data_IF_367315626710
#
_entry.id   IF_367315626710
#
_cell.length_a   1.000
_cell.length_b   1.000
_cell.length_c   1.000
_cell.angle_alpha   90.00
_cell.angle_beta   90.00
_cell.angle_gamma   90.00
#
_symmetry.space_group_name_H-M   'P 1'
#
loop_
_entity.id
_entity.type
_entity.pdbx_description
1 polymer ?
#
# COMPACT_ATOMS: atom_id res chain seq x y z
N UNK A 1 -5.25 -19.39 -20.41
CA UNK A 1 -5.99 -18.43 -20.22
C UNK A 1 -5.35 -16.99 -20.37
N UNK A 2 -6.35 -15.72 -20.70
CA UNK A 2 -5.48 -14.99 -21.53
C UNK A 2 -5.68 -13.85 -20.21
N UNK A 3 -5.04 -12.61 -19.98
CA UNK A 3 -5.01 -11.49 -19.09
C UNK A 3 -5.83 -9.87 -19.27
N UNK A 4 -6.62 -9.52 -19.18
CA UNK A 4 -6.70 -7.92 -19.32
C UNK A 4 -6.09 -7.26 -17.98
N UNK A 5 -4.86 -6.55 -17.70
CA UNK A 5 -4.83 -5.48 -16.73
C UNK A 5 -4.69 -4.19 -17.33
N UNK A 6 -5.91 -4.01 -16.01
CA UNK A 6 -6.16 -2.34 -16.20
C UNK A 6 -5.21 -1.97 -14.81
N UNK A 7 -4.15 -0.98 -15.87
CA UNK A 7 -3.18 -0.57 -15.02
C UNK A 7 -3.65 0.92 -14.34
N UNK A 8 -2.83 1.15 -13.02
CA UNK A 8 -3.46 2.41 -11.99
C UNK A 8 -3.17 3.46 -12.51
N UNK A 9 -4.02 4.87 -12.39
CA UNK A 9 -3.66 6.19 -13.02
C UNK A 9 -2.75 7.01 -12.62
N UNK A 10 -2.79 6.66 -11.52
CA UNK A 10 -1.13 7.49 -10.90
C UNK A 10 0.11 6.96 -10.75
N UNK A 11 0.39 5.84 -11.33
CA UNK A 11 1.73 5.07 -12.03
C UNK A 11 1.62 4.26 -12.83
N UNK A 12 1.45 4.72 -13.72
CA UNK A 12 1.07 3.86 -15.25
C UNK A 12 2.52 3.19 -15.84
N UNK A 13 3.47 4.09 -15.72
CA UNK A 13 4.40 3.52 -16.59
C UNK A 13 5.02 2.05 -16.10
N UNK A 14 5.08 2.21 -14.71
CA UNK A 14 5.44 0.46 -13.87
C UNK A 14 4.70 -0.40 -14.68
N UNK A 15 3.47 -0.33 -14.89
CA UNK A 15 2.77 -1.84 -15.17
C UNK A 15 3.27 -2.03 -17.08
N UNK A 16 3.00 -0.78 -17.68
CA UNK A 16 3.35 -0.45 -19.12
C UNK A 16 4.80 -1.29 -19.64
N UNK A 17 5.56 -1.01 -18.14
CA UNK A 17 7.05 -1.83 -18.68
C UNK A 17 7.37 -3.30 -18.10
N UNK A 18 5.59 -3.48 -17.01
CA UNK A 18 5.96 -5.09 -17.04
C UNK A 18 5.38 -5.79 -18.42
N UNK A 19 4.58 -5.04 -18.90
CA UNK A 19 3.93 -5.65 -20.15
C UNK A 19 4.60 -6.06 -21.48
N UNK A 20 5.52 -5.03 -21.31
CA UNK A 20 6.52 -5.01 -22.12
C UNK A 20 7.53 -5.88 -22.05
N UNK A 21 7.92 -5.81 -20.88
CA UNK A 21 8.86 -6.93 -20.33
C UNK A 21 8.18 -8.63 -21.02
N UNK A 22 6.82 -9.08 -20.33
CA UNK A 22 6.12 -10.47 -21.04
C UNK A 22 6.46 -10.35 -22.60
N UNK A 23 6.05 -9.49 -23.69
CA UNK A 23 6.47 -9.16 -25.30
C UNK A 23 7.90 -9.45 -25.66
N UNK A 24 8.67 -8.74 -24.93
CA UNK A 24 10.05 -9.20 -25.24
C UNK A 24 10.37 -10.18 -24.43
N UNK A 25 9.96 -11.05 -23.43
CA UNK A 25 10.62 -12.12 -23.28
C UNK A 25 9.68 -13.74 -24.31
N UNK A 26 8.96 -13.22 -25.58
CA UNK A 26 8.18 -14.13 -26.44
C UNK A 26 7.22 -14.77 -25.92
N UNK A 27 6.36 -13.58 -25.03
CA UNK A 27 5.07 -14.18 -24.73
C UNK A 27 4.14 -14.10 -26.14
N UNK A 28 3.49 -15.44 -26.40
CA UNK A 28 1.99 -15.16 -27.26
C UNK A 28 1.49 -13.92 -27.60
N UNK A 29 1.06 -13.55 -28.41
CA UNK A 29 0.41 -12.27 -28.89
C UNK A 29 -1.01 -12.29 -28.41
N UNK A 30 -1.56 -11.02 -27.05
CA UNK A 30 -2.96 -11.45 -26.73
C UNK A 30 -2.86 -12.19 -25.25
N UNK A 31 -2.11 -12.84 -24.93
CA UNK A 31 -1.88 -13.20 -24.14
C UNK A 31 -2.18 -12.51 -22.14
N UNK A 32 -1.27 -11.23 -22.81
CA UNK A 32 -1.67 -10.25 -21.87
C UNK A 32 -1.77 -8.95 -22.22
N UNK A 33 -3.23 -7.92 -22.34
CA UNK A 33 -3.45 -6.99 -22.44
C UNK A 33 -3.95 -6.15 -21.58
N UNK A 34 -3.18 -4.81 -22.09
CA UNK A 34 -3.36 -3.66 -21.00
C UNK A 34 -3.93 -2.58 -21.52
N UNK A 35 -5.05 -1.95 -20.29
CA UNK A 35 -5.90 -1.14 -20.72
C UNK A 35 -5.73 0.19 -19.64
N UNK A 36 -5.91 1.32 -20.07
CA UNK A 36 -5.96 2.20 -19.25
C UNK A 36 -7.10 3.04 -19.03
N UNK A 37 -7.98 3.77 -18.55
CA UNK A 37 -9.31 5.04 -18.53
C UNK A 37 -9.95 4.78 -16.96
N UNK A 38 -11.12 5.21 -17.18
CA UNK A 38 -12.02 5.34 -16.00
C UNK A 38 -12.27 4.48 -15.37
N UNK A 39 -11.76 3.88 -13.94
CA UNK A 39 -11.38 2.27 -13.52
C UNK A 39 -13.54 2.00 -13.60
N UNK A 40 -13.96 2.97 -13.18
CA UNK A 40 -15.84 2.52 -13.09
C UNK A 40 -16.08 2.00 -14.57
N UNK A 41 -15.88 2.65 -15.48
CA UNK A 41 -16.43 2.50 -16.58
C UNK A 41 -16.28 0.96 -17.43
N UNK A 42 -14.63 1.03 -17.10
CA UNK A 42 -13.76 -0.27 -17.50
C UNK A 42 -14.20 -1.69 -16.99
N UNK A 43 -14.56 -1.22 -15.51
CA UNK A 43 -14.60 -2.62 -14.56
C UNK A 43 -16.17 -2.98 -14.96
N UNK A 44 -17.03 -2.18 -14.89
CA UNK A 44 -18.57 -2.14 -15.55
C UNK A 44 -18.65 -3.28 -16.46
N UNK A 45 -17.62 -2.62 -17.45
CA UNK A 45 -18.33 -3.56 -18.87
C UNK A 45 -17.27 -4.60 -18.86
N UNK A 46 -16.00 -4.41 -17.85
CA UNK A 46 -15.52 -6.06 -18.56
C UNK A 46 -15.89 -6.83 -17.26
N UNK A 47 -16.74 -6.94 -16.07
CA UNK A 47 -17.35 -7.51 -15.59
C UNK A 47 -18.51 -8.25 -15.92
N UNK A 48 -19.34 -7.56 -16.41
CA UNK A 48 -20.42 -8.05 -17.10
C UNK A 48 -20.20 -9.01 -18.44
N UNK A 49 -18.87 -8.49 -19.23
CA UNK A 49 -18.96 -9.31 -19.84
C UNK A 49 -18.78 -11.14 -20.27
N UNK A 50 -19.67 -11.73 -21.20
CA UNK A 50 -19.49 -13.38 -20.69
C UNK A 50 -18.09 -13.76 -20.67
N UNK A 51 -17.16 -13.57 -21.41
CA UNK A 51 -16.18 -13.72 -21.58
C UNK A 51 -15.08 -13.77 -20.46
N UNK A 52 -15.58 -12.77 -19.82
CA UNK A 52 -14.67 -12.14 -18.32
C UNK A 52 -15.06 -13.48 -17.53
N UNK A 53 -14.16 -14.51 -17.20
CA UNK A 53 -14.29 -15.23 -15.86
C UNK A 53 -13.69 -15.23 -14.65
N UNK A 54 -13.08 -14.42 -14.48
CA UNK A 54 -12.42 -13.81 -12.64
C UNK A 54 -12.13 -12.57 -13.12
N UNK A 55 -12.36 -12.17 -11.64
CA UNK A 55 -11.76 -10.56 -11.68
C UNK A 55 -10.89 -10.91 -10.53
N UNK A 56 -9.38 -10.49 -10.27
CA UNK A 56 -8.76 -10.58 -9.54
C UNK A 56 -8.12 -8.70 -9.40
N UNK A 57 -7.88 -8.32 -8.01
CA UNK A 57 -7.86 -6.73 -7.30
C UNK A 57 -6.89 -6.54 -6.26
N UNK A 58 -6.18 -5.30 -6.34
CA UNK A 58 -5.62 -5.33 -5.57
C UNK A 58 -5.59 -3.92 -4.86
N UNK A 59 -6.47 -3.28 -3.98
CA UNK A 59 -6.50 -1.81 -3.99
C UNK A 59 -7.46 -1.57 -2.21
N UNK A 60 -8.16 -0.87 -2.15
CA UNK A 60 -9.10 -0.50 -1.04
C UNK A 60 -10.29 -1.43 -0.93
N UNK A 61 -10.64 -1.47 0.13
CA UNK A 61 -11.81 -2.54 0.60
C UNK A 61 -12.85 -1.88 0.23
N UNK A 62 -13.14 -0.46 0.56
CA UNK A 62 -14.53 0.17 -0.45
C UNK A 62 -14.49 -0.21 -1.73
N UNK A 63 -13.73 0.06 -2.89
CA UNK A 63 -13.47 -0.78 -3.91
C UNK A 63 -13.43 -2.20 -4.42
N UNK A 64 -12.76 -3.16 -3.54
CA UNK A 64 -12.83 -4.44 -3.28
C UNK A 64 -14.19 -4.88 -3.32
N UNK A 65 -15.42 -3.97 -2.07
CA UNK A 65 -16.12 -4.89 -2.08
C UNK A 65 -17.05 -4.59 -3.07
N UNK A 66 -17.34 -3.20 -3.43
CA UNK A 66 -18.47 -2.85 -5.19
C UNK A 66 -17.66 -3.73 -6.16
N UNK A 67 -16.15 -4.37 -6.01
CA UNK A 67 -15.76 -5.07 -7.67
C UNK A 67 -16.26 -6.55 -7.31
N UNK A 68 -16.21 -6.91 -6.00
CA UNK A 68 -16.79 -8.29 -5.72
C UNK A 68 -18.58 -8.55 -5.82
N UNK A 69 -19.30 -7.66 -5.15
CA UNK A 69 -20.61 -7.33 -5.91
C UNK A 69 -21.16 -7.65 -7.16
N UNK A 70 -20.59 -6.56 -7.81
CA UNK A 70 -20.37 -6.78 -9.10
C UNK A 70 -20.37 -7.79 -10.08
N UNK A 71 -19.04 -8.65 -9.83
CA UNK A 71 -18.54 -9.99 -10.35
C UNK A 71 -19.93 -10.87 -9.93
N UNK A 72 -19.98 -10.96 -8.48
CA UNK A 72 -21.38 -11.83 -8.07
C UNK A 72 -22.52 -11.74 -8.81
N UNK A 73 -23.30 -10.95 -9.00
CA UNK A 73 -24.62 -10.80 -10.20
C UNK A 73 -24.28 -11.36 -11.27
N UNK A 74 -22.56 -11.61 -11.83
CA UNK A 74 -22.76 -12.32 -12.86
C UNK A 74 -21.94 -13.64 -12.89
N UNK A 75 -21.71 -13.86 -11.75
CA UNK A 75 -21.28 -15.50 -11.13
C UNK A 75 -19.80 -15.37 -11.77
N UNK A 76 -19.12 -14.79 -11.55
CA UNK A 76 -17.52 -14.69 -11.64
C UNK A 76 -16.81 -14.90 -10.65
N UNK A 77 -15.80 -15.10 -10.48
CA UNK A 77 -14.55 -16.19 -9.47
C UNK A 77 -14.26 -14.47 -9.29
N UNK A 78 -13.76 -13.86 -7.87
CA UNK A 78 -13.21 -13.19 -7.15
C UNK A 78 -11.65 -13.06 -6.33
N UNK A 79 -10.59 -12.73 -6.71
CA UNK A 79 -10.03 -12.39 -5.72
C UNK A 79 -9.54 -11.29 -5.37
N UNK A 80 -9.88 -11.17 -4.12
CA UNK A 80 -9.40 -9.56 -3.33
C UNK A 80 -8.44 -9.73 -2.78
N UNK A 81 -7.22 -8.55 -2.78
CA UNK A 81 -6.32 -8.08 -2.68
C UNK A 81 -6.24 -6.69 -1.73
N UNK A 82 -6.66 -6.56 -0.70
CA UNK A 82 -7.01 -5.34 0.35
C UNK A 82 -6.40 -4.73 1.10
N UNK A 83 -6.51 -3.88 1.85
CA UNK A 83 -5.85 -2.99 3.05
C UNK A 83 -5.90 -3.89 4.24
N UNK A 84 -5.07 -3.67 5.08
CA UNK A 84 -5.03 -4.25 6.41
C UNK A 84 -4.18 -3.70 7.50
N UNK A 85 -3.68 -4.04 8.70
CA UNK A 85 -3.21 -3.10 9.27
C UNK A 85 -1.72 -3.64 10.01
N UNK A 86 -1.81 -4.88 9.75
CA UNK A 86 -0.25 -6.13 10.58
C UNK A 86 -0.12 -5.64 11.41
N UNK A 87 -0.81 -6.33 12.68
CA UNK A 87 -0.27 -5.82 13.96
C UNK A 87 0.91 -6.70 14.20
N UNK A 88 1.36 -6.12 15.15
CA UNK A 88 3.54 -6.67 15.18
C UNK A 88 3.13 -6.57 17.05
N UNK A 89 3.76 -7.92 17.23
CA UNK A 89 3.43 -7.74 18.86
C UNK A 89 5.08 -7.97 19.37
N UNK A 90 5.59 -7.20 20.18
CA UNK A 90 6.62 -7.39 21.01
C UNK A 90 6.96 -7.91 21.92
N UNK A 91 7.18 -8.98 22.63
CA UNK A 91 7.50 -9.39 23.90
C UNK A 91 8.34 -9.21 24.62
N UNK A 92 8.17 -9.44 26.01
CA UNK A 92 9.07 -9.22 27.20
C UNK A 92 10.66 -9.66 26.80
N UNK A 93 10.70 -10.78 26.49
CA UNK A 93 11.79 -11.53 25.75
C UNK A 93 12.22 -11.47 24.04
N UNK A 94 12.37 -10.01 23.96
CA UNK A 94 12.64 -9.93 22.37
C UNK A 94 13.58 -9.25 22.22
N UNK A 95 14.43 -9.60 21.19
CA UNK A 95 15.64 -8.42 20.70
C UNK A 95 14.99 -7.14 20.31
N UNK A 96 14.54 -6.19 21.49
CA UNK A 96 14.13 -4.93 20.61
C UNK A 96 15.18 -4.56 19.79
N UNK A 97 16.55 -4.74 19.71
CA UNK A 97 17.45 -3.76 18.36
C UNK A 97 16.61 -4.60 16.87
N UNK A 98 17.12 -5.55 17.24
CA UNK A 98 16.16 -6.63 16.05
C UNK A 98 15.02 -6.53 15.95
N UNK A 99 13.69 -6.35 16.68
CA UNK A 99 12.49 -5.53 16.31
C UNK A 99 12.32 -4.65 15.95
N UNK A 100 13.25 -3.31 16.39
CA UNK A 100 12.92 -2.21 15.94
C UNK A 100 13.80 -2.36 14.54
N UNK A 101 14.53 -2.47 14.64
CA UNK A 101 15.12 -2.32 12.83
C UNK A 101 13.93 -3.22 12.56
N UNK A 102 13.43 -4.64 11.87
CA UNK A 102 12.47 -4.85 10.84
C UNK A 102 11.38 -3.91 10.81
N UNK A 103 11.02 -4.16 12.16
CA UNK A 103 9.72 -3.46 11.81
C UNK A 103 9.61 -1.96 11.60
N UNK A 104 11.05 -1.21 11.74
CA UNK A 104 10.77 0.46 11.05
C UNK A 104 10.88 0.32 9.72
N UNK A 105 11.62 -0.37 8.92
CA UNK A 105 12.29 -0.93 7.47
C UNK A 105 10.54 -1.69 6.87
N UNK A 106 9.89 -2.15 7.16
CA UNK A 106 8.78 -2.62 7.09
C UNK A 106 7.42 -1.49 7.19
N UNK A 107 7.73 -0.84 8.05
CA UNK A 107 6.68 0.71 8.25
C UNK A 107 7.25 1.41 7.03
N UNK A 108 7.99 1.87 7.21
CA UNK A 108 8.54 2.66 6.33
C UNK A 108 8.95 3.04 5.03
N UNK A 109 8.75 1.51 4.32
CA UNK A 109 8.70 0.94 3.17
C UNK A 109 7.90 1.70 2.27
N UNK A 110 8.17 2.43 1.12
CA UNK A 110 7.19 2.86 0.26
C UNK A 110 6.27 4.15 0.67
N UNK A 111 6.90 5.02 1.85
CA UNK A 111 6.11 5.47 2.92
C UNK A 111 5.03 4.95 3.85
N UNK A 112 4.90 4.25 3.60
CA UNK A 112 4.24 3.06 4.50
C UNK A 112 2.49 2.66 3.66
N UNK A 113 2.98 2.94 2.45
CA UNK A 113 1.44 2.50 1.53
C UNK A 113 1.67 0.96 0.92
N UNK A 114 1.82 0.19 2.26
CA UNK A 114 1.81 -1.41 1.67
C UNK A 114 0.92 -2.17 2.56
N UNK A 115 -0.11 -2.74 1.87
CA UNK A 115 -0.95 -3.68 2.41
C UNK A 115 -0.59 -4.72 3.90
N UNK A 116 0.86 -4.96 3.61
CA UNK A 116 1.47 -5.72 4.82
C UNK A 116 1.98 -4.44 6.36
N UNK A 117 1.92 -3.43 5.68
CA UNK A 117 2.70 -2.21 6.72
C UNK A 117 2.21 -2.30 7.89
N UNK A 118 2.69 -2.50 8.81
CA UNK A 118 2.31 -2.60 10.45
C UNK A 118 2.06 -1.12 10.96
N UNK A 119 0.72 -1.33 11.42
CA UNK A 119 0.64 0.43 11.29
C UNK A 119 -0.05 0.03 13.35
N UNK A 120 -0.30 -1.28 13.79
CA UNK A 120 -0.61 -1.09 15.20
C UNK A 120 0.68 -2.06 15.66
N UNK A 121 1.28 -1.17 16.88
CA UNK A 121 2.76 -2.29 17.57
C UNK A 121 2.09 -2.54 18.85
N UNK A 122 1.87 -3.82 19.81
CA UNK A 122 1.75 -4.10 20.49
C UNK A 122 3.01 -4.27 21.51
N UNK A 123 3.15 -3.70 22.53
CA UNK A 123 4.84 -3.51 23.31
C UNK A 123 4.79 -3.94 24.56
N UNK A 124 5.29 -4.68 24.90
CA UNK A 124 5.23 -5.12 26.64
C UNK A 124 5.44 -4.23 27.39
N UNK A 125 5.28 -3.79 28.07
CA UNK A 125 5.44 -2.50 28.69
C UNK A 125 7.22 -2.56 29.70
N UNK A 126 7.52 -3.60 29.71
CA UNK A 126 8.92 -3.50 30.53
C UNK A 126 10.04 -3.39 28.99
N UNK A 127 9.66 -3.43 27.65
CA UNK A 127 10.59 -3.04 26.80
C UNK A 127 10.15 -1.88 26.14
N UNK A 128 8.77 -1.42 26.69
CA UNK A 128 8.18 -0.57 25.94
C UNK A 128 9.45 0.65 25.46
N UNK A 129 9.77 1.00 26.34
CA UNK A 129 10.51 2.88 26.31
C UNK A 129 11.60 2.69 25.58
N UNK A 130 12.46 1.49 25.78
CA UNK A 130 13.77 1.33 24.63
C UNK A 130 12.97 0.77 22.99
N UNK A 131 11.92 0.40 23.02
CA UNK A 131 11.18 0.02 22.02
C UNK A 131 10.83 1.77 20.59
N UNK A 132 10.50 1.93 21.85
CA UNK A 132 9.98 3.42 21.67
C UNK A 132 10.84 4.54 21.07
N UNK A 133 11.70 4.61 21.67
CA UNK A 133 13.23 5.44 21.41
C UNK A 133 13.76 4.97 20.20
N UNK A 134 14.09 3.75 19.89
CA UNK A 134 14.47 3.13 19.06
C UNK A 134 13.62 3.63 17.62
N UNK A 135 12.84 3.15 17.93
CA UNK A 135 11.68 3.19 16.52
C UNK A 135 11.53 4.51 16.30
N UNK A 136 11.65 6.31 16.34
CA UNK A 136 11.21 7.27 16.72
C UNK A 136 12.97 7.49 16.43
N UNK A 137 14.18 7.35 16.74
CA UNK A 137 15.48 7.26 16.03
C UNK A 137 15.57 6.86 14.63
N UNK A 138 14.71 5.79 14.10
CA UNK A 138 14.57 5.28 13.12
C UNK A 138 14.17 5.83 12.16
N UNK A 139 12.87 6.29 12.71
CA UNK A 139 11.75 7.25 11.48
C UNK A 139 12.74 9.08 11.40
N UNK A 140 13.04 9.52 12.33
CA UNK A 140 13.71 10.21 11.93
C UNK A 140 15.28 10.09 11.16
N UNK A 141 15.46 9.50 10.82
CA UNK A 141 16.83 9.19 10.37
C UNK A 141 16.56 8.60 9.07
N UNK A 142 15.26 8.35 8.31
CA UNK A 142 14.62 8.42 6.96
C UNK A 142 14.98 10.05 6.65
N UNK A 143 15.87 9.83 5.11
CA UNK A 143 15.89 10.95 4.85
C UNK A 143 14.39 11.17 3.63
N UNK A 144 13.88 11.66 3.43
CA UNK A 144 12.52 12.11 2.56
C UNK A 144 12.61 13.28 1.37
N UNK A 145 12.40 12.46 0.23
CA UNK A 145 13.00 13.47 -0.49
C UNK A 145 12.90 12.90 -2.42
N UNK A 146 13.03 13.32 -3.55
CA UNK A 146 13.27 12.37 -4.68
C UNK A 146 13.76 11.30 -4.83
N UNK A 147 13.51 9.94 -4.89
CA UNK A 147 14.32 8.78 -5.03
C UNK A 147 15.09 8.46 -6.00
N UNK A 148 15.54 10.04 -6.93
CA UNK A 148 16.83 9.92 -7.88
C UNK A 148 17.80 10.20 -6.86
N UNK A 149 17.58 10.87 -6.15
CA UNK A 149 18.64 11.90 -5.41
C UNK A 149 19.17 10.14 -4.48
N UNK A 150 20.51 10.71 -4.20
CA UNK A 150 21.60 9.91 -3.74
C UNK A 150 21.15 10.04 -1.65
N UNK A 151 20.88 9.13 -0.95
CA UNK A 151 20.93 8.89 0.55
C UNK A 151 19.29 9.38 0.43
N UNK A 152 18.52 9.56 -0.31
CA UNK A 152 17.05 9.18 -0.31
C UNK A 152 16.53 7.90 0.21
N UNK A 153 15.87 7.42 1.04
CA UNK A 153 14.88 6.58 1.52
C UNK A 153 13.57 6.45 1.22
N UNK A 154 12.44 7.36 1.18
CA UNK A 154 11.31 7.48 0.74
C UNK A 154 10.78 8.55 0.17
N UNK A 155 9.93 8.24 -0.77
CA UNK A 155 9.58 9.10 -1.54
C UNK A 155 8.12 10.04 -0.71
N UNK A 156 7.92 10.52 -1.37
CA UNK A 156 6.32 11.17 -1.09
C UNK A 156 4.95 10.44 -1.33
N UNK A 157 4.07 10.78 -0.55
CA UNK A 157 2.72 10.10 -0.79
C UNK A 157 2.44 10.69 -1.96
N UNK A 158 1.54 9.02 -2.25
CA UNK A 158 1.21 9.27 -4.21
C UNK A 158 0.50 10.43 -4.30
N UNK A 159 -0.24 10.45 -3.70
CA UNK A 159 -1.36 11.96 -4.08
C UNK A 159 -2.13 12.99 -2.43
N UNK A 160 -2.49 14.09 -2.87
CA UNK A 160 -2.84 14.88 -1.99
C UNK A 160 -3.92 14.35 -1.26
N UNK A 161 -4.93 13.69 -2.03
CA UNK A 161 -5.97 12.96 -1.08
C UNK A 161 -5.31 11.87 -0.09
N UNK A 162 -4.21 11.36 -0.54
CA UNK A 162 -4.21 10.75 0.69
C UNK A 162 -2.75 11.51 2.00
N UNK A 163 -2.82 12.51 1.62
CA UNK A 163 -1.84 13.62 2.76
C UNK A 163 -2.63 13.93 3.34
N UNK A 164 -4.31 14.64 2.69
CA UNK A 164 -5.32 15.19 3.66
C UNK A 164 -5.75 14.35 4.56
N UNK A 165 -5.92 12.97 4.05
CA UNK A 165 -6.25 11.99 4.81
C UNK A 165 -5.51 11.64 6.26
N UNK A 166 -4.23 11.79 5.84
CA UNK A 166 -3.11 11.34 6.99
C UNK A 166 -3.13 12.55 8.19
N UNK A 167 -3.03 14.19 7.66
CA UNK A 167 -3.43 14.75 8.65
C UNK A 167 -4.68 14.62 9.44
N UNK A 168 -6.06 14.07 8.98
CA UNK A 168 -6.63 14.03 9.29
C UNK A 168 -6.75 12.54 10.95
N UNK A 169 -6.32 11.91 9.93
CA UNK A 169 -6.17 10.71 10.92
C UNK A 169 -4.95 11.04 11.88
N UNK A 170 -4.05 12.20 12.09
CA UNK A 170 -2.90 12.72 13.17
C UNK A 170 -3.94 13.38 13.89
N UNK A 171 -5.05 14.59 13.32
CA UNK A 171 -5.48 15.42 14.37
C UNK A 171 -6.23 14.56 14.76
N UNK A 172 -7.23 13.46 14.61
CA UNK A 172 -7.85 12.20 15.32
C UNK A 172 -7.43 11.95 16.52
N UNK A 173 -6.14 11.10 16.18
CA UNK A 173 -5.43 10.46 17.02
C UNK A 173 -5.03 11.62 18.45
N UNK A 174 -4.34 12.57 18.03
CA UNK A 174 -3.96 13.79 19.45
C UNK A 174 -5.36 14.17 19.97
N UNK A 175 -6.25 14.51 19.50
CA UNK A 175 -8.04 14.96 20.03
C UNK A 175 -8.31 13.56 21.06
N UNK A 176 -7.88 12.48 20.93
CA UNK A 176 -8.42 11.14 21.09
C UNK A 176 -6.96 11.02 22.30
N UNK A 177 -5.90 11.91 22.68
CA UNK A 177 -5.35 11.16 23.73
C UNK A 177 -3.91 11.03 22.92
N UNK A 178 -3.83 10.51 21.98
CA UNK A 178 -2.43 9.93 21.46
C UNK A 178 -1.49 11.31 21.60
N UNK A 179 0.02 10.89 21.88
CA UNK A 179 1.04 11.54 21.74
C UNK A 179 1.76 11.30 20.25
N UNK A 180 2.21 12.53 20.05
CA UNK A 180 3.12 12.91 18.61
C UNK A 180 4.52 12.30 19.28
N UNK A 181 5.49 12.03 19.29
CA UNK A 181 6.66 11.75 19.32
C UNK A 181 7.49 12.18 18.77
N UNK A 182 7.55 12.05 17.05
CA UNK A 182 8.12 12.33 15.92
C UNK A 182 7.05 12.56 14.87
N UNK A 183 7.56 13.59 13.82
CA UNK A 183 6.63 14.02 12.60
C UNK A 183 5.39 14.10 12.79
N UNK A 184 4.22 13.85 12.45
CA UNK A 184 3.04 14.69 12.48
C UNK A 184 3.10 15.56 11.87
N UNK A 185 3.89 16.16 10.40
CA UNK A 185 3.35 17.35 10.06
C UNK A 185 3.78 17.28 8.53
N UNK A 186 3.45 18.12 7.95
CA UNK A 186 3.80 17.77 6.54
C UNK A 186 5.05 18.72 6.35
N UNK A 187 6.15 17.93 5.37
CA UNK A 187 7.13 18.18 4.92
C UNK A 187 7.24 18.89 3.43
N UNK A 188 6.91 19.97 3.09
CA UNK A 188 7.26 20.07 1.63
C UNK A 188 5.20 19.78 0.99
N UNK A 189 5.33 19.59 -0.25
CA UNK A 189 4.12 19.43 -1.11
C UNK A 189 4.50 17.48 -1.31
#
# INVERSE_FOLDING_TARGET
CTAIVKGPEETPAGVAELIKAFDEAGMPKGSINLVYGVPAEISEYLIAHPVVRKVTFTGSTAVGKLLASQAGTHMKRVTMELGGHSPAIVCEDADVKTAVKILSANKFRNAGQVCISPTRFLVHDSVYDEFVDGFVKQAESINVGNGLEDGVKMGPLAHDRRLTAIEGFVADAVENGAKILTGGKRKGN
#
